data_IF_948848535067
#
_entry.id   IF_948848535067
#
_cell.length_a   1.000
_cell.length_b   1.000
_cell.length_c   1.000
_cell.angle_alpha   90.00
_cell.angle_beta   90.00
_cell.angle_gamma   90.00
#
_symmetry.space_group_name_H-M   'P 1'
#
loop_
_entity.id
_entity.type
_entity.pdbx_description
1 polymer ?
#
# COMPACT_ATOMS: atom_id res chain seq x y z
N UNK A 1 4.80 12.94 6.56
CA UNK A 1 3.86 12.45 5.26
C UNK A 1 3.65 11.00 6.18
N UNK A 2 5.06 10.10 6.47
CA UNK A 2 4.40 8.69 7.09
C UNK A 2 3.64 8.54 8.24
N UNK A 3 4.16 9.70 9.32
CA UNK A 3 3.14 10.51 10.28
C UNK A 3 1.48 10.35 9.79
N UNK A 4 0.94 10.49 8.77
CA UNK A 4 0.00 10.93 8.48
C UNK A 4 -0.80 9.91 7.58
N UNK A 5 -0.19 8.81 7.66
CA UNK A 5 -0.78 7.46 7.03
C UNK A 5 -1.02 6.84 7.86
N UNK A 6 -2.74 6.16 7.98
CA UNK A 6 -3.23 5.46 8.76
C UNK A 6 -2.36 3.83 9.11
N UNK A 7 -2.39 3.49 10.06
CA UNK A 7 -1.98 1.72 10.20
C UNK A 7 -2.69 0.73 9.08
N UNK A 8 -3.77 1.21 8.67
CA UNK A 8 -4.06 0.15 7.87
C UNK A 8 -3.59 0.70 6.37
N UNK A 9 -3.53 1.63 5.92
CA UNK A 9 -2.79 2.11 5.03
C UNK A 9 -1.10 1.62 4.86
N UNK A 10 -0.61 2.47 6.32
CA UNK A 10 0.77 1.03 5.55
C UNK A 10 0.83 -0.33 6.04
N UNK A 11 -0.36 -1.05 6.68
CA UNK A 11 -0.13 -2.44 6.19
C UNK A 11 -0.37 -2.88 4.89
N UNK A 12 -1.26 -1.80 3.68
CA UNK A 12 -1.53 -2.52 2.74
C UNK A 12 -0.68 -1.73 2.10
N UNK A 13 0.14 -0.76 2.05
CA UNK A 13 1.68 -0.69 1.68
C UNK A 13 2.39 -1.57 1.40
N UNK A 14 2.96 -2.11 2.88
CA UNK A 14 3.61 -3.12 2.78
C UNK A 14 2.92 -4.41 2.06
N UNK A 15 1.93 -4.73 2.25
CA UNK A 15 1.32 -6.32 1.42
C UNK A 15 1.89 -5.67 0.03
N UNK A 16 1.21 -4.42 -0.63
CA UNK A 16 1.66 -3.82 -1.84
C UNK A 16 3.16 -4.33 -2.42
N UNK A 17 4.14 -4.57 -1.26
CA UNK A 17 5.58 -5.06 -1.72
C UNK A 17 6.18 -6.27 -1.79
N UNK A 18 4.92 -7.36 -1.31
CA UNK A 18 4.83 -8.55 -1.88
C UNK A 18 4.36 -9.00 -3.41
N UNK A 19 4.50 -10.29 -3.78
CA UNK A 19 3.96 -10.44 -4.98
C UNK A 19 2.40 -10.81 -5.05
N UNK A 20 1.88 -10.65 -3.91
CA UNK A 20 0.10 -10.66 -3.57
C UNK A 20 -0.69 -9.65 -4.60
N UNK A 21 -1.57 -10.37 -5.47
CA UNK A 21 -2.38 -9.42 -6.40
C UNK A 21 -3.38 -8.80 -5.64
N UNK A 22 -4.23 -7.36 -5.38
CA UNK A 22 -4.84 -6.72 -5.24
C UNK A 22 -6.37 -7.88 -4.25
N UNK A 23 -6.26 -8.72 -4.97
CA UNK A 23 -7.64 -9.63 -4.71
C UNK A 23 -7.10 -10.65 -3.50
N UNK A 24 -5.46 -11.11 -3.29
CA UNK A 24 -4.99 -11.23 -2.36
C UNK A 24 -4.47 -11.09 -1.18
N UNK A 25 -4.41 -9.70 -1.65
CA UNK A 25 -4.00 -8.44 -0.11
C UNK A 25 -5.48 -8.67 0.48
N UNK A 26 -6.58 -8.69 -0.69
CA UNK A 26 -7.94 -7.93 0.33
C UNK A 26 -8.14 -8.82 0.86
N UNK A 27 -8.18 -10.22 0.48
CA UNK A 27 -8.71 -11.33 1.68
C UNK A 27 -7.90 -11.66 2.93
N UNK A 28 -6.02 -11.39 2.88
CA UNK A 28 -5.18 -11.57 4.12
C UNK A 28 -5.69 -10.32 5.02
N UNK A 29 -6.07 -9.18 4.95
CA UNK A 29 -6.32 -7.71 5.30
C UNK A 29 -8.43 -8.38 5.55
N UNK A 30 -8.44 -9.13 5.45
CA UNK A 30 -10.23 -9.45 5.67
C UNK A 30 -10.65 -8.44 5.22
N UNK A 31 -10.92 -7.55 4.48
CA UNK A 31 -11.34 -6.28 3.30
C UNK A 31 -12.16 -6.78 1.61
N UNK A 32 -12.70 -5.89 1.38
CA UNK A 32 -13.24 -5.92 0.10
C UNK A 32 -12.06 -5.73 -1.04
N UNK A 33 -12.07 -5.92 -2.07
CA UNK A 33 -11.06 -5.51 -3.34
C UNK A 33 -11.68 -4.21 -3.46
N UNK A 34 -12.45 -3.72 -3.19
CA UNK A 34 -12.94 -2.07 -3.48
C UNK A 34 -12.15 -1.26 -2.49
N UNK A 35 -12.19 -1.69 -1.16
CA UNK A 35 -11.74 -1.32 0.01
C UNK A 35 -9.77 -0.98 -0.28
N UNK A 36 -9.64 -2.14 -0.92
CA UNK A 36 -7.75 -2.43 -1.28
C UNK A 36 -7.54 -0.96 -2.40
N UNK A 37 -8.54 -1.09 -3.58
CA UNK A 37 -8.02 0.03 -4.35
C UNK A 37 -8.62 1.29 -3.72
N UNK A 38 -8.97 1.75 -3.33
CA UNK A 38 -9.53 3.12 -2.28
C UNK A 38 -8.12 3.23 -1.11
N UNK A 39 -7.28 2.19 -0.62
CA UNK A 39 -6.10 2.47 0.12
C UNK A 39 -5.05 2.82 -1.16
N UNK A 40 -5.10 2.05 -1.98
CA UNK A 40 -4.17 2.23 -3.69
C UNK A 40 -4.28 3.30 -3.89
N UNK A 41 -5.78 4.37 -4.24
CA UNK A 41 -5.61 5.63 -4.93
C UNK A 41 -5.52 6.64 -3.89
N UNK A 42 -5.93 6.48 -2.61
CA UNK A 42 -5.59 7.61 -1.53
C UNK A 42 -3.98 7.37 -1.08
N UNK A 43 -3.15 6.45 -1.19
CA UNK A 43 -1.80 6.72 -1.44
C UNK A 43 -1.11 6.90 -2.29
N UNK A 44 -1.44 6.27 -3.48
CA UNK A 44 -0.98 7.09 -4.75
C UNK A 44 -1.42 8.45 -4.74
N UNK A 45 -2.03 8.91 -4.39
CA UNK A 45 -2.61 10.70 -3.83
C UNK A 45 -1.64 11.39 -2.90
N UNK A 46 -1.59 10.77 -1.57
CA UNK A 46 -0.72 11.41 -0.88
C UNK A 46 0.52 11.13 -0.88
N UNK A 47 1.21 9.98 -1.40
CA UNK A 47 2.39 9.96 -1.73
C UNK A 47 3.03 10.50 -2.61
N UNK A 48 2.25 11.04 -3.66
CA UNK A 48 2.53 11.40 -5.01
C UNK A 48 3.41 10.61 -6.06
N UNK A 49 2.46 9.90 -6.04
CA UNK A 49 3.24 8.45 -6.97
C UNK A 49 2.23 7.82 -7.62
N UNK A 50 2.42 7.63 -8.72
CA UNK A 50 1.19 7.04 -10.40
C UNK A 50 1.45 5.59 -10.71
N UNK A 51 2.00 4.42 -9.46
CA UNK A 51 1.94 3.02 -9.85
C UNK A 51 1.81 2.80 -8.50
N UNK A 52 1.74 1.05 -8.40
CA UNK A 52 2.11 0.21 -7.68
C UNK A 52 3.65 0.64 -7.29
N UNK A 53 4.58 0.24 -8.30
CA UNK A 53 5.72 -0.15 -8.43
C UNK A 53 6.46 1.74 -7.60
N UNK A 54 5.54 2.25 -7.63
CA UNK A 54 5.83 4.33 -7.47
C UNK A 54 5.72 3.55 -5.75
N UNK A 55 4.38 3.19 -4.94
CA UNK A 55 4.30 2.57 -4.01
C UNK A 55 5.47 1.99 -2.92
N UNK A 56 6.12 0.81 -3.97
CA UNK A 56 6.59 -0.17 -3.33
C UNK A 56 7.99 0.70 -3.21
N UNK A 57 8.40 1.36 -4.41
CA UNK A 57 9.96 2.16 -4.09
C UNK A 57 9.70 2.89 -3.18
N UNK A 58 8.67 3.77 -2.89
CA UNK A 58 8.23 4.43 -1.96
C UNK A 58 8.96 3.85 -0.20
N UNK A 59 7.89 2.54 -0.08
CA UNK A 59 8.03 2.20 0.91
C UNK A 59 9.34 1.33 1.64
N UNK A 60 10.11 1.02 0.24
CA UNK A 60 11.52 0.62 0.66
C UNK A 60 12.15 1.77 1.22
N UNK A 61 12.80 2.72 0.04
CA UNK A 61 13.28 4.08 0.45
C UNK A 61 12.89 4.58 2.03
N UNK A 62 11.89 4.50 2.54
CA UNK A 62 11.72 5.06 3.78
C UNK A 62 11.60 3.95 4.77
N UNK A 63 12.07 2.64 4.20
CA UNK A 63 12.04 1.74 5.77
C UNK A 63 10.82 1.10 6.36
N UNK A 64 9.80 1.16 5.66
CA UNK A 64 9.03 0.69 5.83
C UNK A 64 8.30 -0.61 5.00
N UNK A 65 9.55 -1.16 4.38
CA UNK A 65 9.63 -2.48 4.04
C UNK A 65 11.06 -2.61 3.43
N UNK A 66 11.39 -4.20 3.84
CA UNK A 66 13.01 -4.69 3.83
C UNK A 66 12.72 -6.12 3.04
N UNK A 67 13.46 -5.78 1.70
CA UNK A 67 14.03 -6.87 1.10
C UNK A 67 14.97 -8.36 1.82
#
# INVERSE_FOLDING_TARGET
IISQLSEKEIAFLQMACTEMTYKEIAESMSLSPRTIDGYRDELLKKLNVQSRIGLVTFAIKNGLYKL
#
